data_IF_256133388011
#
_entry.id   IF_256133388011
#
_cell.length_a   1.000
_cell.length_b   1.000
_cell.length_c   1.000
_cell.angle_alpha   90.00
_cell.angle_beta   90.00
_cell.angle_gamma   90.00
#
_symmetry.space_group_name_H-M   'P 1'
#
loop_
_entity.id
_entity.type
_entity.pdbx_description
1 polymer ?
#
# COMPACT_ATOMS: atom_id res chain seq x y z
N UNK A 1 -21.94 52.90 -27.21
CA UNK A 1 -21.72 51.33 -27.21
C UNK A 1 -20.33 50.94 -26.71
N UNK A 2 -20.50 51.00 -25.18
CA UNK A 2 -18.93 50.20 -24.91
C UNK A 2 -18.36 48.35 -24.71
N UNK A 3 -17.91 48.30 -25.38
CA UNK A 3 -16.61 47.33 -25.24
C UNK A 3 -16.94 47.17 -24.22
N UNK A 4 -16.83 45.54 -24.08
CA UNK A 4 -17.06 44.58 -23.18
C UNK A 4 -15.42 43.63 -23.14
N UNK A 5 -14.56 44.85 -22.40
CA UNK A 5 -13.07 43.74 -22.43
C UNK A 5 -13.37 42.52 -21.43
N UNK A 6 -13.01 41.41 -22.28
CA UNK A 6 -13.05 40.33 -21.25
C UNK A 6 -11.41 40.17 -20.14
N UNK A 7 -11.86 39.69 -19.10
CA UNK A 7 -11.04 39.43 -18.04
C UNK A 7 -10.69 37.84 -17.87
N UNK A 8 -9.93 37.60 -18.43
CA UNK A 8 -9.39 36.47 -18.77
C UNK A 8 -8.10 36.18 -17.59
N UNK A 9 -8.24 35.78 -16.63
CA UNK A 9 -6.62 35.87 -15.74
C UNK A 9 -6.54 34.29 -15.38
N UNK A 10 -4.98 33.99 -15.62
CA UNK A 10 -4.65 32.70 -15.69
C UNK A 10 -4.36 32.51 -13.59
N UNK A 11 -4.77 31.27 -13.31
CA UNK A 11 -4.58 30.78 -12.25
C UNK A 11 -2.81 31.05 -11.67
N UNK A 12 -2.64 31.77 -10.57
CA UNK A 12 -1.46 31.56 -10.29
C UNK A 12 -0.44 30.91 -10.08
N UNK A 13 0.57 30.35 -10.33
CA UNK A 13 1.29 29.02 -10.34
C UNK A 13 1.81 28.54 -9.09
N UNK A 14 0.85 27.75 -9.04
CA UNK A 14 1.24 26.79 -7.50
C UNK A 14 2.33 26.41 -7.29
N UNK A 15 3.07 27.04 -6.04
CA UNK A 15 4.70 26.61 -5.91
C UNK A 15 4.09 24.57 -5.58
N UNK A 16 5.63 24.11 -6.45
CA UNK A 16 5.84 23.15 -6.58
C UNK A 16 6.02 22.48 -4.81
N UNK A 17 5.36 21.44 -4.29
CA UNK A 17 5.16 20.83 -3.47
C UNK A 17 6.51 20.38 -3.03
N UNK A 18 7.15 20.23 -1.65
CA UNK A 18 8.40 20.16 -1.17
C UNK A 18 8.32 18.44 -1.74
N UNK A 19 9.28 18.26 -2.41
CA UNK A 19 9.63 16.72 -2.80
C UNK A 19 9.77 15.90 -2.07
N UNK A 20 9.52 15.41 -0.68
CA UNK A 20 10.28 14.59 0.28
C UNK A 20 11.11 13.68 -0.71
N UNK A 21 11.98 13.91 -0.21
CA UNK A 21 13.60 13.11 -0.62
C UNK A 21 13.08 11.39 -0.49
N UNK A 22 13.47 10.75 -1.55
CA UNK A 22 13.08 9.02 -1.43
C UNK A 22 14.45 8.61 -0.20
N UNK A 23 14.96 9.12 0.24
CA UNK A 23 15.88 9.17 1.20
C UNK A 23 15.36 9.63 3.25
N UNK A 24 13.81 9.90 2.82
CA UNK A 24 13.38 9.66 4.67
C UNK A 24 12.28 8.72 4.21
N UNK A 25 12.33 7.52 3.43
CA UNK A 25 11.56 6.22 3.42
C UNK A 25 12.17 4.82 3.65
N UNK A 26 13.51 5.35 4.16
CA UNK A 26 14.06 4.27 4.94
C UNK A 26 14.21 4.07 5.88
N UNK A 27 13.42 4.13 6.91
CA UNK A 27 13.44 3.53 8.34
C UNK A 27 14.35 2.33 8.75
N UNK A 28 15.34 2.77 9.00
CA UNK A 28 16.85 2.03 9.97
C UNK A 28 15.96 0.80 10.65
N UNK A 29 16.26 -0.17 10.50
CA UNK A 29 15.53 -1.57 11.53
C UNK A 29 14.74 -2.58 11.22
N UNK A 30 13.93 -1.92 9.68
CA UNK A 30 12.93 -3.28 9.52
C UNK A 30 14.08 -4.21 8.52
N UNK A 31 13.39 -5.78 8.85
CA UNK A 31 14.31 -6.73 8.25
C UNK A 31 13.92 -6.27 6.33
N UNK A 32 14.77 -6.71 5.64
CA UNK A 32 14.11 -6.20 4.50
C UNK A 32 12.79 -7.28 3.58
N UNK A 33 11.56 -6.46 3.82
CA UNK A 33 10.67 -6.95 3.46
C UNK A 33 10.68 -7.11 1.52
N UNK A 34 10.29 -8.13 1.40
CA UNK A 34 10.27 -8.03 -0.36
C UNK A 34 8.35 -7.88 -0.30
N UNK A 35 7.81 -7.40 -1.60
CA UNK A 35 6.61 -7.56 -1.65
C UNK A 35 6.33 -8.15 -3.50
N UNK A 36 5.41 -9.20 -3.40
CA UNK A 36 4.94 -9.92 -4.13
C UNK A 36 3.54 -10.52 -4.34
N UNK A 37 3.34 -10.48 -5.79
CA UNK A 37 2.01 -10.51 -6.01
C UNK A 37 1.39 -11.82 -6.46
N UNK A 38 0.53 -12.59 -5.88
CA UNK A 38 -0.03 -13.83 -5.84
C UNK A 38 -0.91 -13.78 -6.66
N UNK A 39 -1.50 -14.90 -7.42
CA UNK A 39 -2.61 -15.37 -7.93
C UNK A 39 -2.75 -16.86 -7.47
N UNK A 40 -4.01 -16.74 -6.46
CA UNK A 40 -4.73 -17.49 -5.92
C UNK A 40 -6.59 -17.77 -6.00
N UNK A 41 -6.72 -18.77 -5.13
CA UNK A 41 -7.91 -19.28 -5.65
C UNK A 41 -9.20 -18.13 -5.18
N UNK A 42 -10.09 -17.69 -5.96
CA UNK A 42 -11.21 -16.83 -5.29
C UNK A 42 -11.97 -17.38 -3.85
N UNK A 43 -12.02 -18.33 -3.41
CA UNK A 43 -12.37 -19.31 -2.39
C UNK A 43 -11.51 -19.09 -1.13
N UNK A 44 -10.38 -19.50 -1.53
CA UNK A 44 -9.52 -18.90 -0.26
C UNK A 44 -9.20 -17.64 -0.27
N UNK A 45 -8.72 -16.86 -1.01
CA UNK A 45 -8.79 -15.12 -0.69
C UNK A 45 -10.29 -14.97 0.42
N UNK A 46 -11.26 -15.37 -0.47
CA UNK A 46 -12.69 -14.71 1.06
C UNK A 46 -12.13 -15.64 2.18
N UNK A 47 -11.73 -16.27 1.96
CA UNK A 47 -11.55 -17.33 3.86
C UNK A 47 -10.67 -16.51 4.27
N UNK A 48 -9.22 -16.19 3.89
CA UNK A 48 -8.18 -15.20 4.57
C UNK A 48 -8.88 -14.12 5.12
N UNK A 49 -9.74 -13.55 4.02
CA UNK A 49 -10.31 -11.98 4.44
C UNK A 49 -11.38 -12.02 5.52
N UNK A 50 -12.39 -12.92 5.58
CA UNK A 50 -13.00 -13.36 6.87
C UNK A 50 -12.21 -13.76 8.47
N UNK A 51 -11.32 -14.61 8.09
CA UNK A 51 -10.63 -14.47 8.68
C UNK A 51 -9.77 -13.37 9.66
N UNK A 52 -8.71 -12.45 8.65
CA UNK A 52 -8.43 -11.07 8.86
C UNK A 52 -9.77 -10.46 9.84
N UNK A 53 -10.96 -10.03 9.23
CA UNK A 53 -12.19 -10.02 10.04
C UNK A 53 -12.17 -9.93 11.34
N UNK A 54 -12.25 -11.44 11.53
CA UNK A 54 -12.15 -11.99 12.67
C UNK A 54 -11.29 -11.98 14.01
N UNK A 55 -10.24 -11.89 13.42
CA UNK A 55 -8.90 -12.04 14.44
C UNK A 55 -8.64 -10.21 14.49
N UNK A 56 -9.36 -9.52 14.00
CA UNK A 56 -8.77 -8.08 13.76
C UNK A 56 -7.26 -7.80 13.09
N UNK A 57 -6.71 -8.43 12.36
CA UNK A 57 -5.46 -8.63 12.21
C UNK A 57 -5.22 -8.31 10.86
N UNK A 58 -4.36 -7.74 10.35
CA UNK A 58 -4.13 -7.41 8.90
C UNK A 58 -3.89 -8.85 8.03
N UNK A 59 -4.37 -9.28 6.60
CA UNK A 59 -4.41 -10.42 6.34
C UNK A 59 -2.94 -10.41 5.99
N UNK A 60 -2.02 -9.67 5.52
CA UNK A 60 -0.26 -9.97 5.78
C UNK A 60 -0.20 -10.83 6.40
N UNK A 61 -0.02 -10.41 7.93
CA UNK A 61 0.22 -11.04 8.64
C UNK A 61 -0.31 -12.54 9.34
N UNK A 62 -1.56 -12.71 8.46
CA UNK A 62 -2.16 -14.05 8.98
C UNK A 62 -1.30 -15.08 8.07
N UNK A 63 -1.04 -14.61 6.67
CA UNK A 63 -0.38 -14.75 5.42
C UNK A 63 0.52 -15.70 6.09
N UNK A 64 1.55 -14.49 6.26
CA UNK A 64 3.16 -14.74 7.11
C UNK A 64 2.85 -16.13 8.04
N UNK A 65 2.60 -15.97 9.34
CA UNK A 65 1.90 -16.52 10.33
C UNK A 65 1.87 -18.13 9.61
N UNK A 66 0.87 -18.08 8.75
CA UNK A 66 0.66 -19.64 7.75
C UNK A 66 1.89 -20.26 7.07
N UNK A 67 2.37 -19.00 6.86
CA UNK A 67 3.11 -19.28 5.84
C UNK A 67 5.06 -19.99 6.68
N UNK A 68 4.99 -19.15 7.75
CA UNK A 68 6.22 -19.66 8.45
C UNK A 68 5.78 -21.19 9.10
N UNK A 69 4.72 -21.41 9.47
CA UNK A 69 4.26 -22.91 10.57
C UNK A 69 4.42 -23.82 8.76
N UNK A 70 4.23 -23.31 8.11
CA UNK A 70 3.80 -24.43 7.10
C UNK A 70 5.72 -24.56 6.68
N UNK A 71 6.40 -23.49 6.51
CA UNK A 71 7.72 -23.75 6.05
C UNK A 71 8.63 -24.56 7.39
N UNK A 72 8.26 -24.18 8.78
CA UNK A 72 9.19 -24.78 9.79
C UNK A 72 8.70 -26.03 10.18
N UNK A 73 7.12 -27.03 9.62
CA UNK A 73 7.06 -28.38 9.92
C UNK A 73 7.96 -28.81 8.65
N UNK A 74 7.58 -28.34 7.84
CA UNK A 74 8.69 -28.71 6.32
C UNK A 74 10.09 -28.87 6.40
N UNK A 75 10.68 -28.76 7.61
CA UNK A 75 12.27 -28.83 7.83
C UNK A 75 12.12 -30.01 8.43
N UNK A 76 12.04 -30.83 8.98
CA UNK A 76 12.13 -32.50 9.33
C UNK A 76 12.52 -33.63 7.93
#
# INVERSE_FOLDING_TARGET
MSDKKSKFQPPAATKPAARRSMQEAFHDGEEPTTMFTLRMNSDLHRRLKLRAVTEGRPMKEILEDLLRTYLDENKS
#
